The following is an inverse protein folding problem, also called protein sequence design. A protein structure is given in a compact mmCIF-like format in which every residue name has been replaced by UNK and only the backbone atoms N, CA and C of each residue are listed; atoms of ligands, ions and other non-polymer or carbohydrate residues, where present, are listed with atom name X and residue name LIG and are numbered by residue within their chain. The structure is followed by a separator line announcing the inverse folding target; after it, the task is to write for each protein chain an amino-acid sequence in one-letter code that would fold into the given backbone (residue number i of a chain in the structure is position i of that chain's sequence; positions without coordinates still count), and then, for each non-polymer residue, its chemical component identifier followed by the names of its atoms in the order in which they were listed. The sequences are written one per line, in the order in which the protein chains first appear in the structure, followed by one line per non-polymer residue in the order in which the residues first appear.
data_IF_674258417517
#
_entry.id   IF_674258417517
#
_cell.length_a   1.000
_cell.length_b   1.000
_cell.length_c   1.000
_cell.angle_alpha   90.00
_cell.angle_beta   90.00
_cell.angle_gamma   90.00
#
_symmetry.space_group_name_H-M   'P 1'
#
loop_
_entity.id
_entity.type
_entity.pdbx_description
1 polymer ?
#
# COMPACT_ATOMS: atom_id res chain seq x y z
N UNK A 1 8.01 -33.03 -17.38
CA UNK A 1 7.50 -32.82 -16.32
C UNK A 1 7.76 -31.86 -15.42
N UNK A 2 6.76 -30.38 -15.53
CA UNK A 2 7.14 -29.12 -15.59
C UNK A 2 6.96 -28.98 -14.06
N UNK A 3 7.30 -29.01 -13.12
CA UNK A 3 7.11 -28.24 -11.27
C UNK A 3 6.48 -27.06 -11.61
N UNK A 4 5.22 -26.86 -11.60
CA UNK A 4 4.57 -25.74 -11.58
C UNK A 4 5.21 -24.73 -10.27
N UNK A 5 5.80 -24.11 -10.19
CA UNK A 5 6.37 -23.44 -8.44
C UNK A 5 5.25 -22.72 -8.15
N UNK A 6 4.10 -23.57 -8.01
CA UNK A 6 2.49 -23.08 -7.31
C UNK A 6 3.23 -22.18 -5.30
N UNK A 7 3.76 -21.14 -5.62
CA UNK A 7 4.21 -20.56 -4.31
C UNK A 7 2.30 -20.42 -3.48
N UNK A 8 2.69 -20.44 -2.43
CA UNK A 8 1.35 -20.24 -2.08
C UNK A 8 0.41 -19.39 -2.10
N UNK A 9 -0.77 -19.65 -2.62
CA UNK A 9 -1.46 -18.43 -3.35
C UNK A 9 -1.95 -17.17 -2.19
N UNK A 10 -1.82 -15.99 -2.38
CA UNK A 10 -1.63 -15.02 -1.53
C UNK A 10 -3.30 -15.07 -0.51
N UNK A 11 -2.87 -14.77 0.62
CA UNK A 11 -3.64 -14.94 1.55
C UNK A 11 -5.16 -13.94 1.64
N UNK A 12 -6.01 -14.41 0.48
CA UNK A 12 -7.01 -13.19 0.11
C UNK A 12 -7.66 -12.16 0.79
N UNK A 13 -7.52 -12.66 2.24
CA UNK A 13 -7.41 -11.52 3.74
C UNK A 13 -6.62 -10.23 3.42
N UNK A 14 -5.31 -10.44 2.83
CA UNK A 14 -4.39 -9.47 2.94
C UNK A 14 -4.27 -8.57 1.76
N UNK A 15 -5.34 -8.61 0.84
CA UNK A 15 -4.96 -8.31 -0.25
C UNK A 15 -5.36 -6.65 -0.17
N UNK A 16 -4.25 -5.68 -0.49
CA UNK A 16 -4.33 -4.60 -0.33
C UNK A 16 -5.32 -4.14 -1.56
N UNK A 17 -5.93 -3.13 -1.24
CA UNK A 17 -6.36 -2.24 -2.58
C UNK A 17 -5.71 -1.91 -3.51
N UNK A 18 -5.99 -2.25 -5.15
CA UNK A 18 -4.94 -2.14 -5.97
C UNK A 18 -4.56 -0.72 -6.00
N UNK A 19 -3.67 -0.63 -6.03
CA UNK A 19 -2.77 0.95 -5.59
C UNK A 19 -1.85 0.94 -7.40
N UNK A 20 -2.03 2.02 -8.12
CA UNK A 20 -1.49 2.84 -9.19
C UNK A 20 0.22 2.39 -8.57
N UNK A 21 1.50 2.02 -9.91
CA UNK A 21 2.70 2.09 -8.90
C UNK A 21 2.94 3.55 -8.51
N UNK A 22 2.47 4.73 -8.73
CA UNK A 22 2.79 5.82 -8.62
C UNK A 22 2.27 6.32 -6.70
N UNK A 23 1.38 5.58 -6.82
CA UNK A 23 0.58 5.65 -5.40
C UNK A 23 1.56 4.85 -4.39
N UNK A 24 2.00 3.17 -4.89
CA UNK A 24 2.88 2.63 -4.25
C UNK A 24 4.34 3.31 -3.63
N UNK A 25 5.15 4.10 -5.04
CA UNK A 25 6.22 4.79 -4.79
C UNK A 25 5.96 5.80 -3.46
N UNK A 26 4.78 6.73 -3.81
CA UNK A 26 4.23 7.48 -2.51
C UNK A 26 4.18 7.25 -0.95
N UNK A 27 4.01 6.08 -1.05
CA UNK A 27 3.40 5.44 0.48
C UNK A 27 4.47 4.90 0.83
N UNK A 28 5.77 3.97 -0.04
CA UNK A 28 6.97 3.48 0.42
C UNK A 28 7.81 5.25 0.56
N UNK A 29 7.93 6.03 0.01
CA UNK A 29 8.35 6.98 0.27
C UNK A 29 8.06 7.70 2.11
N UNK A 30 6.55 7.76 2.14
CA UNK A 30 6.32 7.95 3.47
C UNK A 30 6.75 7.23 4.37
N UNK A 31 6.61 6.11 4.25
CA UNK A 31 7.48 5.34 4.98
C UNK A 31 8.70 5.29 5.27
N UNK A 32 9.65 5.59 4.46
CA UNK A 32 10.95 5.83 4.36
C UNK A 32 11.49 6.30 5.10
N UNK A 33 10.73 8.13 5.38
CA UNK A 33 10.78 9.32 5.97
C UNK A 33 10.20 9.21 7.06
N UNK A 34 8.90 8.25 7.50
CA UNK A 34 8.57 8.11 9.15
C UNK A 34 9.68 7.26 9.59
N UNK A 35 10.37 5.93 9.00
CA UNK A 35 11.07 5.47 9.23
C UNK A 35 12.63 5.83 9.77
N UNK A 36 13.39 6.73 9.07
CA UNK A 36 14.20 7.86 9.23
C UNK A 36 13.76 9.20 10.07
N UNK A 37 12.83 9.32 10.98
CA UNK A 37 12.65 10.49 11.68
C UNK A 37 12.35 11.36 11.01
N UNK A 38 12.53 11.64 9.64
CA UNK A 38 12.05 12.76 9.07
C UNK A 38 10.82 13.37 9.00
N UNK A 39 10.68 14.83 9.04
CA UNK A 39 9.48 15.36 8.55
C UNK A 39 9.16 15.08 7.40
N UNK A 40 7.43 14.38 7.26
CA UNK A 40 6.69 14.25 6.39
C UNK A 40 5.90 15.27 6.00
N UNK A 41 5.36 15.83 4.96
CA UNK A 41 4.90 16.96 4.56
C UNK A 41 3.19 16.43 5.10
N UNK A 42 2.37 17.00 5.42
CA UNK A 42 1.28 16.75 6.17
C UNK A 42 -0.02 16.86 5.22
N UNK A 43 0.07 18.00 4.15
CA UNK A 43 -0.71 17.82 3.05
C UNK A 43 -0.75 16.51 2.05
N UNK A 44 0.57 16.21 1.68
CA UNK A 44 0.70 15.18 0.51
C UNK A 44 0.73 14.02 1.60
N UNK A 45 0.76 13.65 2.77
CA UNK A 45 0.27 12.64 3.48
C UNK A 45 -1.44 12.24 3.35
N UNK A 46 -1.53 13.80 3.98
CA UNK A 46 -3.72 13.30 4.33
C UNK A 46 -4.04 13.19 2.60
N UNK A 47 -3.49 13.87 1.65
CA UNK A 47 -4.36 13.84 0.23
C UNK A 47 -4.01 11.84 -0.40
N UNK A 48 -2.80 11.22 0.59
CA UNK A 48 -2.17 10.05 0.02
C UNK A 48 -2.98 9.11 0.79
N UNK A 49 -2.94 9.32 2.10
CA UNK A 49 -4.18 8.95 3.49
C UNK A 49 -6.05 8.53 2.86
N UNK A 50 -6.21 10.10 2.37
CA UNK A 50 -7.37 9.88 1.67
C UNK A 50 -7.98 9.02 0.58
N UNK A 51 -7.33 9.01 -0.77
CA UNK A 51 -6.92 8.58 -1.29
C UNK A 51 -7.11 6.56 -1.43
N UNK A 52 -5.73 6.42 -0.33
CA UNK A 52 -6.11 5.30 0.19
C UNK A 52 -7.40 4.64 0.75
N UNK A 53 -7.81 5.59 2.12
CA UNK A 53 -9.31 5.23 2.38
C UNK A 53 -10.26 5.17 1.77
N UNK A 54 -10.55 5.74 0.65
CA UNK A 54 -11.44 6.10 0.17
C UNK A 54 -12.07 4.22 -0.49
N UNK A 55 -10.29 3.69 -0.83
CA UNK A 55 -10.60 2.26 -1.67
C UNK A 55 -10.49 0.98 -0.56
N UNK A 56 -10.99 1.26 0.62
CA UNK A 56 -10.98 0.25 2.02
C UNK A 56 -12.89 0.33 1.47
N UNK A 57 -12.83 -1.21 1.58
CA UNK A 57 -14.31 -1.38 1.43
C UNK A 57 -14.96 -1.17 2.97
N UNK A 58 -15.81 -0.92 3.27
CA UNK A 58 -16.41 -1.12 4.35
C UNK A 58 -16.82 -2.36 5.56
N UNK A 59 -16.06 -2.64 6.11
CA UNK A 59 -16.33 -3.97 6.68
C UNK A 59 -17.75 -3.17 7.50
N UNK A 60 -18.61 -3.94 7.14
CA UNK A 60 -20.40 -4.00 7.96
C UNK A 60 -20.14 -5.19 7.97
#
# INVERSE_FOLDING_TARGET
MDDAITGPAPDDGLLLPLVTLSEAQDIVEALALVAAGRPVDRRWAGDLASVLAARVPSRD
#
